data_IF_055236778553
#
_entry.id   IF_055236778553
#
_cell.length_a   1.000
_cell.length_b   1.000
_cell.length_c   1.000
_cell.angle_alpha   90.00
_cell.angle_beta   90.00
_cell.angle_gamma   90.00
#
_symmetry.space_group_name_H-M   'P 1'
#
loop_
_entity.id
_entity.type
_entity.pdbx_description
1 polymer ?
#
# COMPACT_ATOMS: atom_id res chain seq x y z
N UNK A 1 16.43 6.21 17.41
CA UNK A 1 15.63 6.59 16.62
C UNK A 1 13.96 6.91 17.46
N UNK A 2 12.88 7.49 16.59
CA UNK A 2 12.15 7.88 17.10
C UNK A 2 11.03 7.78 16.52
N UNK A 3 9.64 7.16 17.34
CA UNK A 3 8.52 6.74 16.51
C UNK A 3 7.07 7.61 17.13
N UNK A 4 6.29 7.86 16.57
CA UNK A 4 5.40 8.25 17.11
C UNK A 4 4.25 7.45 16.64
N UNK A 5 3.29 7.22 17.52
CA UNK A 5 2.32 6.44 17.26
C UNK A 5 0.76 7.07 17.61
N UNK A 6 -0.32 7.08 16.77
CA UNK A 6 -1.56 7.33 16.76
C UNK A 6 -2.86 6.46 16.48
N UNK A 7 -3.09 6.00 17.38
CA UNK A 7 -4.52 4.87 17.62
C UNK A 7 -3.80 3.44 17.02
N UNK A 8 -3.00 2.77 17.02
CA UNK A 8 -2.09 1.81 16.90
C UNK A 8 -2.95 0.77 17.81
N UNK A 9 -3.87 -0.05 17.75
CA UNK A 9 -4.40 -1.09 18.12
C UNK A 9 -5.07 -0.52 19.43
N UNK A 10 -4.75 -0.98 20.91
CA UNK A 10 -4.85 -0.56 21.98
C UNK A 10 -4.86 1.07 22.78
N UNK A 11 -3.50 1.09 21.63
CA UNK A 11 -2.37 2.55 21.70
C UNK A 11 -3.08 3.78 21.30
N UNK A 12 -3.40 4.54 22.11
CA UNK A 12 -4.26 5.58 21.94
C UNK A 12 -2.85 6.57 21.04
N UNK A 13 -2.27 7.07 22.12
CA UNK A 13 -1.02 8.21 21.41
C UNK A 13 0.21 7.82 22.46
N UNK A 14 1.25 7.41 21.63
CA UNK A 14 2.31 7.24 22.31
C UNK A 14 3.90 7.84 21.62
N UNK A 15 4.27 8.48 22.25
CA UNK A 15 5.96 8.50 21.66
C UNK A 15 7.14 7.51 22.50
N UNK A 16 8.21 7.07 21.38
CA UNK A 16 8.46 6.01 21.51
C UNK A 16 9.87 6.10 21.18
N UNK A 17 11.26 5.97 21.48
CA UNK A 17 12.53 6.79 21.51
C UNK A 17 13.17 5.11 21.91
N UNK A 18 13.86 4.54 20.55
CA UNK A 18 14.39 3.37 20.36
C UNK A 18 16.27 4.12 20.70
N UNK A 19 16.63 3.10 21.44
CA UNK A 19 17.94 3.64 21.49
C UNK A 19 19.00 2.08 21.52
N UNK A 20 20.00 1.72 21.89
CA UNK A 20 20.77 0.43 21.48
C UNK A 20 20.45 -1.07 22.03
N UNK A 21 19.54 -0.67 23.15
CA UNK A 21 18.88 -1.61 23.75
C UNK A 21 17.54 -1.70 24.41
N UNK A 22 16.46 -1.71 23.58
CA UNK A 22 15.17 -1.22 24.21
C UNK A 22 14.04 -2.72 24.60
N UNK A 23 13.71 -2.32 25.54
CA UNK A 23 12.36 -3.66 26.24
C UNK A 23 11.00 -3.01 26.18
N UNK A 24 10.47 -3.70 25.54
CA UNK A 24 9.18 -3.62 25.79
C UNK A 24 8.43 -4.41 26.60
N UNK A 25 7.55 -3.45 27.45
CA UNK A 25 6.82 -4.04 28.55
C UNK A 25 5.88 -3.66 28.99
N UNK A 26 4.68 -4.74 29.62
CA UNK A 26 3.66 -4.27 30.23
C UNK A 26 2.36 -5.77 29.88
N UNK A 27 0.96 -5.28 30.75
CA UNK A 27 0.10 -6.82 30.41
C UNK A 27 -0.21 -7.25 29.25
N UNK A 28 -0.43 -8.63 28.99
CA UNK A 28 -1.19 -9.00 27.58
C UNK A 28 -2.54 -8.01 27.26
N UNK A 29 -2.13 -8.21 25.95
CA UNK A 29 -2.96 -7.14 25.06
C UNK A 29 -2.66 -5.56 25.08
N UNK A 30 -1.84 -5.17 25.65
CA UNK A 30 -1.98 -3.32 25.89
C UNK A 30 -0.98 -2.91 24.87
N UNK A 31 -0.83 -3.56 23.70
CA UNK A 31 -0.37 -2.91 22.45
C UNK A 31 1.53 -3.42 22.29
N UNK A 32 1.84 -3.84 22.92
CA UNK A 32 3.47 -4.67 23.19
C UNK A 32 3.36 -5.03 21.44
N UNK A 33 2.82 -6.07 21.18
CA UNK A 33 2.84 -6.48 19.67
C UNK A 33 2.68 -5.50 18.78
N UNK A 34 1.81 -4.57 18.76
CA UNK A 34 1.82 -3.86 17.93
C UNK A 34 2.51 -2.70 17.68
N UNK A 35 2.94 -2.10 18.60
CA UNK A 35 4.53 -1.24 18.98
C UNK A 35 5.69 -2.05 17.66
N UNK A 36 5.89 -3.03 18.03
CA UNK A 36 7.15 -3.82 17.52
C UNK A 36 6.32 -4.24 15.95
N UNK A 37 5.04 -4.57 15.73
CA UNK A 37 4.86 -4.75 13.94
C UNK A 37 4.88 -3.23 13.65
N UNK A 38 4.35 -2.26 13.82
CA UNK A 38 4.09 -0.85 13.34
C UNK A 38 6.15 -0.02 13.15
N UNK A 39 7.00 -0.82 14.50
CA UNK A 39 8.06 -0.51 13.92
C UNK A 39 8.94 -1.53 12.89
N UNK A 40 8.80 -2.94 13.19
CA UNK A 40 9.02 -3.39 11.56
C UNK A 40 8.46 -3.03 10.41
N UNK A 41 7.37 -2.59 9.97
CA UNK A 41 6.46 -1.95 8.62
C UNK A 41 7.29 -1.10 8.27
N UNK A 42 7.42 0.10 9.65
CA UNK A 42 8.16 1.09 9.17
C UNK A 42 9.82 0.88 8.10
N UNK A 43 10.38 0.11 9.47
CA UNK A 43 11.58 -0.15 9.04
C UNK A 43 11.56 -0.73 7.27
N UNK A 44 10.62 -2.22 7.40
CA UNK A 44 10.48 -2.74 6.34
C UNK A 44 10.27 -1.76 4.74
N UNK A 45 9.65 -0.69 4.80
CA UNK A 45 9.28 0.59 3.46
C UNK A 45 10.75 0.85 3.17
N UNK A 46 12.15 0.47 3.90
CA UNK A 46 13.79 1.30 3.28
C UNK A 46 14.16 -0.18 3.06
N UNK A 47 13.58 -1.62 3.23
CA UNK A 47 14.29 -2.67 2.20
C UNK A 47 13.96 -2.61 0.87
N UNK A 48 15.38 -2.53 0.12
CA UNK A 48 15.51 -2.68 -1.71
C UNK A 48 14.46 -3.99 -1.86
N UNK A 49 14.92 -4.77 -1.68
CA UNK A 49 13.93 -5.85 -1.44
C UNK A 49 12.70 -6.00 -1.51
N UNK A 50 12.19 -5.30 -0.75
CA UNK A 50 10.63 -5.50 -0.51
C UNK A 50 9.63 -4.26 -1.13
N UNK A 51 10.75 -2.96 -1.51
CA UNK A 51 10.59 -2.04 -2.68
C UNK A 51 10.14 -2.58 -3.90
N UNK A 52 11.27 -3.42 -4.53
CA UNK A 52 10.94 -3.85 -5.70
C UNK A 52 9.73 -5.10 -5.66
N UNK A 53 9.55 -5.89 -5.30
CA UNK A 53 8.49 -7.05 -5.26
C UNK A 53 7.80 -6.06 -5.10
N UNK A 54 7.14 -5.32 -4.37
CA UNK A 54 5.85 -4.07 -4.16
C UNK A 54 6.17 -3.26 -5.93
N UNK A 55 6.70 -2.72 -6.03
CA UNK A 55 7.26 -2.17 -7.30
C UNK A 55 6.66 -3.43 -8.85
N UNK A 56 7.38 -4.17 -8.45
CA UNK A 56 6.36 -5.62 -9.58
C UNK A 56 5.29 -5.79 -9.88
N UNK A 57 4.83 -5.88 -8.62
CA UNK A 57 2.91 -6.59 -8.30
C UNK A 57 2.35 -4.99 -8.47
N UNK A 58 2.56 -3.90 -8.39
CA UNK A 58 1.98 -2.47 -8.54
C UNK A 58 2.01 -2.80 -9.80
N UNK A 59 3.38 -2.70 -10.86
CA UNK A 59 3.14 -2.68 -11.96
C UNK A 59 2.20 -3.75 -13.01
N UNK A 60 2.13 -4.82 -12.52
CA UNK A 60 1.65 -6.11 -12.76
C UNK A 60 -0.14 -6.06 -12.90
N UNK A 61 -0.40 -5.34 -11.77
CA UNK A 61 -1.75 -5.06 -11.45
C UNK A 61 -2.21 -3.90 -12.59
N UNK A 62 -1.58 -2.74 -12.28
CA UNK A 62 -1.91 -1.51 -13.46
C UNK A 62 -1.71 -1.85 -14.90
N UNK A 63 -1.12 -3.11 -15.65
CA UNK A 63 -0.96 -3.39 -16.84
C UNK A 63 -2.22 -4.26 -16.68
N UNK A 64 -2.31 -4.92 -16.32
CA UNK A 64 -4.01 -6.06 -16.19
C UNK A 64 -5.30 -4.87 -16.54
N UNK A 65 -5.10 -3.86 -15.76
CA UNK A 65 -6.31 -3.22 -15.66
C UNK A 65 -6.02 -2.06 -17.35
N UNK A 66 -5.19 -1.76 -17.37
CA UNK A 66 -5.12 -1.03 -18.70
C UNK A 66 -5.61 -2.26 -19.75
N UNK A 67 -4.93 -3.28 -20.05
CA UNK A 67 -5.21 -4.22 -20.92
C UNK A 67 -6.66 -4.45 -21.16
N UNK A 68 -7.34 -4.68 -20.01
CA UNK A 68 -9.30 -5.16 -19.85
C UNK A 68 -9.56 -3.16 -19.93
N UNK A 69 -9.03 -2.17 -19.92
CA UNK A 69 -9.72 -0.95 -20.03
C UNK A 69 -9.52 -1.00 -21.60
N UNK A 70 -8.42 -1.93 -22.46
CA UNK A 70 -8.13 -1.83 -23.90
C UNK A 70 -9.43 -3.08 -24.72
N UNK A 71 -9.63 -4.23 -24.11
CA UNK A 71 -10.37 -4.93 -24.55
C UNK A 71 -11.70 -4.54 -24.48
N UNK A 72 -12.25 -3.58 -23.34
CA UNK A 72 -13.48 -2.90 -23.75
C UNK A 72 -13.97 -1.96 -24.43
N UNK A 73 -12.72 -1.17 -24.95
CA UNK A 73 -12.77 -0.05 -25.90
C UNK A 73 -12.79 -0.81 -27.67
N UNK A 74 -11.76 -1.76 -28.06
CA UNK A 74 -12.15 -2.29 -28.46
C UNK A 74 -13.21 -3.32 -29.12
N UNK A 75 -13.88 -3.97 -27.71
CA UNK A 75 -15.21 -4.26 -27.74
C UNK A 75 -16.42 -3.25 -28.65
N UNK A 76 -16.51 -2.25 -27.93
CA UNK A 76 -17.27 -1.16 -28.25
C UNK A 76 -17.34 -0.45 -29.57
N UNK A 77 -15.87 -0.46 -30.15
CA UNK A 77 -15.71 -0.45 -31.55
C UNK A 77 -15.90 -1.32 -32.35
N UNK A 78 -15.87 -3.06 -32.17
CA UNK A 78 -17.09 -3.58 -32.95
C UNK A 78 -18.59 -3.71 -32.98
N UNK A 79 -18.83 -3.28 -31.48
CA UNK A 79 -20.28 -3.22 -31.58
C UNK A 79 -21.23 -2.01 -32.19
N UNK A 80 -20.44 -0.88 -31.93
CA UNK A 80 -21.11 0.84 -32.21
C UNK A 80 -19.76 1.14 -33.41
N UNK A 81 -19.67 0.18 -34.46
CA UNK A 81 -18.82 0.85 -35.62
C UNK A 81 -19.18 2.77 -35.90
N UNK A 82 -20.38 2.85 -36.25
CA UNK A 82 -20.98 3.95 -36.60
C UNK A 82 -21.18 5.31 -35.32
N UNK A 83 -20.46 5.28 -34.39
CA UNK A 83 -20.96 6.25 -33.19
C UNK A 83 -19.36 7.28 -33.04
N UNK A 84 -18.14 6.25 -33.67
CA UNK A 84 -17.39 7.31 -33.85
C UNK A 84 -17.32 8.17 -35.01
N UNK A 85 -18.25 8.65 -35.76
CA UNK A 85 -18.32 9.46 -37.31
C UNK A 85 -19.12 11.00 -36.60
N UNK A 86 -18.23 11.95 -36.05
CA UNK A 86 -18.51 12.81 -35.30
C UNK A 86 -18.75 13.62 -36.85
N UNK A 87 -19.98 14.52 -37.11
CA UNK A 87 -20.56 15.10 -38.89
C UNK A 87 -19.42 15.89 -38.80
N UNK A 88 -18.25 15.90 -40.12
CA UNK A 88 -17.67 17.00 -40.13
C UNK A 88 -18.78 17.89 -40.67
N UNK A 89 -18.81 19.39 -39.89
CA UNK A 89 -19.45 20.24 -40.15
C UNK A 89 -18.87 21.38 -41.61
#
# INVERSE_FOLDING_TARGET
>A
MKFHFEYLGPIKNADIELGDLTFILGYPSTGKSYILKAIYHSLLLLDNKFQEIVKEKITSSLQTDIDNLIIAIKTMEILAPNVLYLPET
#
